data_IF_321706890121
#
_entry.id   IF_321706890121
#
_cell.length_a   1.000
_cell.length_b   1.000
_cell.length_c   1.000
_cell.angle_alpha   90.00
_cell.angle_beta   90.00
_cell.angle_gamma   90.00
#
_symmetry.space_group_name_H-M   'P 1'
#
loop_
_entity.id
_entity.type
_entity.pdbx_description
1 polymer ?
#
# COMPACT_ATOMS: atom_id res chain seq x y z
N UNK A 1 -9.16 -10.62 -3.98
CA UNK A 1 -10.17 -11.82 -4.01
C UNK A 1 -10.63 -12.09 -2.65
N UNK A 2 -9.87 -12.42 -1.50
CA UNK A 2 -10.20 -12.57 -0.37
C UNK A 2 -11.35 -10.62 0.00
N UNK A 3 -11.36 -9.95 0.03
CA UNK A 3 -12.23 -8.64 0.28
C UNK A 3 -13.51 -8.67 -0.38
N UNK A 4 -13.32 -9.45 -1.42
CA UNK A 4 -14.52 -9.03 -3.12
C UNK A 4 -15.28 -10.57 -2.14
N UNK A 5 -14.85 -11.73 -1.46
CA UNK A 5 -15.31 -12.39 -1.65
C UNK A 5 -16.46 -11.97 0.25
N UNK A 6 -15.51 -11.22 1.07
CA UNK A 6 -16.02 -11.09 2.01
C UNK A 6 -17.21 -9.90 2.00
N UNK A 7 -17.10 -9.07 0.96
CA UNK A 7 -17.60 -7.61 1.05
C UNK A 7 -18.58 -7.78 -0.21
N UNK A 8 -19.40 -8.44 -0.20
CA UNK A 8 -20.20 -9.19 -1.98
C UNK A 8 -21.21 -7.58 -1.99
N UNK A 9 -21.59 -7.18 -1.34
CA UNK A 9 -22.33 -5.35 -1.49
C UNK A 9 -21.33 -4.49 -1.81
N UNK A 10 -20.00 -4.73 -2.10
CA UNK A 10 -18.97 -3.72 -2.05
C UNK A 10 -18.47 -3.90 -3.47
N UNK A 11 -17.86 -2.51 -4.53
CA UNK A 11 -17.28 -2.62 -5.73
C UNK A 11 -16.06 -3.12 -5.47
N UNK A 12 -15.15 -3.85 -5.76
CA UNK A 12 -13.83 -4.19 -5.40
C UNK A 12 -12.76 -3.49 -6.53
N UNK A 13 -11.67 -3.29 -6.72
CA UNK A 13 -11.05 -2.53 -7.93
C UNK A 13 -9.52 -2.88 -7.15
N UNK A 14 -8.72 -3.74 -8.03
CA UNK A 14 -7.73 -3.59 -8.19
C UNK A 14 -6.70 -3.27 -9.16
N UNK A 15 -5.26 -2.46 -8.54
CA UNK A 15 -4.89 -2.22 -9.49
C UNK A 15 -3.70 -2.57 -9.48
N UNK A 16 -2.65 -3.25 -10.53
CA UNK A 16 -0.93 -3.05 -10.73
C UNK A 16 -0.60 -2.34 -11.68
N UNK A 17 0.55 -1.69 -11.61
CA UNK A 17 1.27 -1.39 -12.90
C UNK A 17 2.08 -3.15 -13.86
N UNK A 18 1.84 -4.46 -13.13
CA UNK A 18 2.64 -5.38 -13.31
C UNK A 18 0.91 -6.26 -14.25
N UNK A 19 1.15 -5.91 -15.52
CA UNK A 19 0.30 -6.74 -16.19
C UNK A 19 0.11 -8.34 -16.12
N UNK A 20 1.26 -9.29 -15.81
CA UNK A 20 0.87 -10.50 -15.85
C UNK A 20 0.00 -10.83 -14.35
N UNK A 21 0.44 -9.91 -13.08
CA UNK A 21 -0.04 -10.06 -12.00
C UNK A 21 -1.68 -9.89 -12.24
N UNK A 22 -2.09 -8.54 -12.83
CA UNK A 22 -3.61 -8.65 -13.34
C UNK A 22 -4.48 -9.60 -14.44
N UNK A 23 -3.56 -10.23 -15.26
CA UNK A 23 -4.07 -11.07 -16.23
C UNK A 23 -4.43 -12.58 -15.05
N UNK A 24 -3.84 -12.78 -14.28
CA UNK A 24 -3.80 -13.80 -13.00
C UNK A 24 -5.17 -13.73 -12.06
N UNK A 25 -5.29 -12.33 -11.65
CA UNK A 25 -6.00 -11.55 -10.65
C UNK A 25 -7.36 -11.84 -11.01
N UNK A 26 -7.71 -10.96 -12.78
CA UNK A 26 -8.71 -11.65 -13.78
C UNK A 26 -9.16 -13.26 -14.07
N UNK A 27 -8.23 -14.24 -14.31
CA UNK A 27 -8.94 -15.79 -14.22
C UNK A 27 -9.24 -15.85 -13.18
N UNK A 28 -8.17 -15.84 -11.93
CA UNK A 28 -8.82 -16.00 -10.27
C UNK A 28 -10.63 -15.97 -10.01
N UNK A 29 -10.28 -14.37 -10.31
CA UNK A 29 -12.02 -13.52 -9.71
C UNK A 29 -13.24 -14.57 -10.93
N UNK A 30 -12.61 -14.54 -12.21
CA UNK A 30 -13.28 -15.36 -12.75
C UNK A 30 -14.03 -16.95 -12.27
N UNK A 31 -12.68 -17.54 -11.89
CA UNK A 31 -12.91 -19.27 -11.64
C UNK A 31 -13.61 -19.00 -10.08
N UNK A 32 -13.49 -18.26 -9.16
CA UNK A 32 -13.96 -17.92 -8.37
C UNK A 32 -15.68 -17.10 -7.86
N UNK A 33 -16.39 -16.92 -9.00
CA UNK A 33 -17.44 -15.95 -9.14
C UNK A 33 -17.57 -14.80 -8.60
N UNK A 34 -16.28 -14.23 -8.62
CA UNK A 34 -16.64 -13.09 -8.08
C UNK A 34 -16.97 -11.87 -8.92
N UNK A 35 -18.43 -11.77 -9.30
CA UNK A 35 -18.70 -10.55 -9.87
C UNK A 35 -18.33 -9.23 -9.47
N UNK A 36 -18.28 -8.85 -8.20
CA UNK A 36 -17.86 -7.08 -7.78
C UNK A 36 -16.36 -7.24 -7.49
N UNK A 37 -15.53 -7.74 -8.41
CA UNK A 37 -14.30 -7.75 -8.05
C UNK A 37 -13.91 -7.03 -10.05
N UNK A 38 -13.16 -6.36 -10.28
CA UNK A 38 -12.47 -5.45 -11.21
C UNK A 38 -11.19 -5.39 -11.33
N UNK A 39 -10.38 -5.85 -12.47
CA UNK A 39 -8.72 -5.59 -12.12
C UNK A 39 -8.34 -4.90 -13.32
N UNK A 40 -7.57 -3.80 -13.44
CA UNK A 40 -7.17 -3.27 -14.43
C UNK A 40 -5.51 -3.06 -14.26
N UNK A 41 -4.67 -2.67 -15.45
CA UNK A 41 -3.28 -2.26 -15.16
C UNK A 41 -3.34 -0.67 -14.80
N UNK A 42 -3.21 -0.35 -14.08
CA UNK A 42 -2.42 0.95 -13.40
C UNK A 42 -1.23 1.42 -12.83
N UNK A 43 -0.54 2.39 -12.40
CA UNK A 43 0.25 2.65 -11.72
C UNK A 43 -0.76 2.98 -10.48
N UNK A 44 -0.06 3.35 -9.59
CA UNK A 44 -0.40 4.30 -8.09
C UNK A 44 -0.81 5.82 -8.16
N UNK A 45 -0.42 6.47 -9.36
CA UNK A 45 -0.72 7.89 -9.92
C UNK A 45 -1.59 7.38 -10.81
N UNK A 46 -2.29 6.54 -11.83
CA UNK A 46 -3.01 6.77 -13.13
C UNK A 46 -3.92 6.13 -12.94
N UNK A 47 -4.91 5.61 -12.20
CA UNK A 47 -6.13 4.39 -11.61
C UNK A 47 -6.67 5.68 -11.75
N UNK A 48 -8.42 5.48 -12.41
CA UNK A 48 -9.83 6.42 -12.09
C UNK A 48 -10.74 6.01 -11.13
N UNK A 49 -11.36 7.13 -10.81
CA UNK A 49 -12.69 6.93 -9.93
C UNK A 49 -12.36 7.78 -8.61
N UNK A 50 -13.65 7.68 -7.82
CA UNK A 50 -13.72 8.01 -6.61
C UNK A 50 -14.03 6.76 -5.52
N UNK A 51 -13.43 6.44 -4.22
CA UNK A 51 -12.88 5.10 -3.69
C UNK A 51 -13.87 5.68 -1.90
N UNK A 52 -14.79 4.85 -1.66
CA UNK A 52 -14.39 5.00 -0.04
C UNK A 52 -13.34 4.54 0.76
N UNK A 53 -12.49 3.45 0.37
CA UNK A 53 -11.70 2.94 0.85
C UNK A 53 -10.55 2.74 0.08
N UNK A 54 -9.44 3.05 0.09
CA UNK A 54 -8.13 3.08 -0.48
C UNK A 54 -7.27 2.44 0.18
N UNK A 55 -6.34 1.16 -0.75
CA UNK A 55 -5.63 -0.04 0.27
C UNK A 55 -3.90 0.00 -0.54
N UNK A 56 -3.39 0.05 0.22
CA UNK A 56 -1.88 -0.06 -0.37
C UNK A 56 -1.28 -1.37 0.82
N UNK A 57 -1.41 -2.38 -0.29
CA UNK A 57 -1.02 -3.39 0.23
C UNK A 57 0.47 -4.07 0.29
N UNK A 58 1.55 -3.71 1.16
CA UNK A 58 2.77 -3.78 1.55
C UNK A 58 4.38 -3.23 0.10
N UNK A 59 3.03 -1.93 -0.66
CA UNK A 59 3.98 -1.76 -1.29
C UNK A 59 4.34 0.00 -1.47
N UNK A 60 3.82 1.00 -0.16
CA UNK A 60 3.93 1.62 -0.41
C UNK A 60 5.34 2.67 -0.31
N UNK A 61 6.17 1.77 0.66
CA UNK A 61 8.11 1.76 0.71
C UNK A 61 8.65 1.09 -0.88
N UNK A 62 8.07 0.70 -1.41
CA UNK A 62 8.54 0.24 -2.71
C UNK A 62 8.58 1.02 -3.95
N UNK A 63 7.46 2.48 -3.95
CA UNK A 63 7.68 3.15 -4.66
C UNK A 63 8.72 4.45 -4.54
N UNK A 64 8.91 4.65 -5.60
CA UNK A 64 9.35 6.17 -6.41
C UNK A 64 9.22 7.44 -5.73
N UNK A 65 8.10 7.63 -5.49
CA UNK A 65 7.43 8.72 -4.87
C UNK A 65 6.26 8.31 -4.24
N UNK A 66 6.59 8.27 -2.84
CA UNK A 66 5.39 7.53 -2.16
C UNK A 66 4.88 8.76 -1.55
N UNK A 67 5.12 9.84 -1.71
CA UNK A 67 4.21 11.29 -1.44
C UNK A 67 2.90 11.14 -2.78
N UNK A 68 3.87 11.38 -3.73
CA UNK A 68 2.76 11.52 -4.89
C UNK A 68 1.76 10.43 -4.78
N UNK A 69 2.16 8.95 -4.76
CA UNK A 69 0.83 8.26 -4.74
C UNK A 69 0.11 8.40 -3.42
N UNK A 70 0.28 8.75 -2.09
CA UNK A 70 -0.68 8.93 -1.22
C UNK A 70 -1.44 10.26 -2.02
N UNK A 71 -0.59 11.43 -2.33
CA UNK A 71 -1.47 12.66 -2.57
C UNK A 71 -2.45 12.08 -3.69
N UNK A 72 -2.05 11.41 -4.28
CA UNK A 72 -3.31 10.61 -5.47
C UNK A 72 -4.10 9.62 -4.94
N UNK A 73 -4.24 9.18 -3.94
CA UNK A 73 -4.98 7.95 -2.59
C UNK A 73 -5.84 9.18 -2.43
N UNK A 74 -5.59 10.09 -1.71
CA UNK A 74 -6.13 11.27 -1.23
C UNK A 74 -6.98 12.04 -2.01
N UNK A 75 -6.61 12.41 -3.13
CA UNK A 75 -7.54 12.95 -4.54
C UNK A 75 -8.50 12.17 -4.38
N UNK A 76 -8.50 10.90 -4.54
CA UNK A 76 -9.11 9.99 -5.15
C UNK A 76 -10.33 9.31 -4.08
N UNK A 77 -10.10 9.48 -2.69
CA UNK A 77 -10.90 8.99 -1.69
C UNK A 77 -12.00 10.23 -1.65
N UNK A 78 -13.37 9.72 -1.37
CA UNK A 78 -14.77 10.65 -1.02
C UNK A 78 -14.40 11.33 0.51
N UNK A 79 -15.32 12.36 0.62
CA UNK A 79 -15.22 13.17 1.38
C UNK A 79 -15.05 12.36 3.08
N UNK A 80 -15.32 11.39 3.20
CA UNK A 80 -15.30 10.19 4.04
C UNK A 80 -14.19 9.35 4.01
N UNK A 81 -13.76 9.53 3.16
CA UNK A 81 -13.01 8.41 2.59
C UNK A 81 -11.63 8.06 3.44
N UNK A 82 -11.05 6.49 3.35
CA UNK A 82 -10.36 5.84 4.11
C UNK A 82 -8.90 5.14 3.01
N UNK A 83 -8.22 5.88 3.56
CA UNK A 83 -6.33 5.36 3.19
C UNK A 83 -6.09 4.37 4.22
N UNK A 84 -6.00 2.99 3.46
CA UNK A 84 -5.12 1.82 4.38
C UNK A 84 -4.40 1.32 4.06
N UNK A 85 -3.01 1.44 4.67
CA UNK A 85 -1.98 0.87 4.81
C UNK A 85 -1.31 -0.62 5.22
N UNK A 86 -1.23 -1.39 4.38
CA UNK A 86 -0.48 -2.66 5.45
C UNK A 86 0.84 -2.48 4.93
N UNK A 87 1.84 -2.21 5.96
CA UNK A 87 3.21 -2.00 6.15
C UNK A 87 3.84 -2.80 6.52
N UNK A 88 5.17 -3.16 6.11
CA UNK A 88 6.16 -3.89 7.46
C UNK A 88 6.57 -3.56 8.65
N UNK A 89 6.46 -4.09 9.85
CA UNK A 89 5.87 -3.52 11.04
C UNK A 89 7.72 -3.32 11.80
N UNK A 90 7.78 -2.20 11.06
CA UNK A 90 9.31 -1.59 12.01
C UNK A 90 8.85 -0.66 12.45
N UNK A 91 9.88 -0.69 13.71
CA UNK A 91 10.38 0.86 14.70
C UNK A 91 10.88 1.63 13.94
N UNK A 92 10.63 3.14 14.69
CA UNK A 92 11.90 4.44 14.42
C UNK A 92 12.66 4.08 14.75
N UNK A 93 13.28 3.54 15.89
CA UNK A 93 14.70 3.09 15.89
C UNK A 93 15.28 2.00 15.46
N UNK A 94 16.27 1.88 14.89
CA UNK A 94 17.05 1.07 14.40
C UNK A 94 17.13 -0.06 15.49
N UNK A 95 17.84 0.60 16.41
CA UNK A 95 18.24 -0.47 17.46
C UNK A 95 17.15 -1.24 17.96
N UNK A 96 15.85 -1.35 17.90
CA UNK A 96 14.64 -2.13 17.90
C UNK A 96 14.22 -3.03 16.67
N UNK A 97 14.87 -2.67 15.82
CA UNK A 97 14.58 -3.39 14.61
C UNK A 97 15.90 -4.62 14.62
N UNK A 98 17.03 -4.74 15.63
CA UNK A 98 17.87 -5.25 15.43
C UNK A 98 17.92 -7.11 15.74
N UNK A 99 16.46 -7.48 15.42
CA UNK A 99 16.05 -8.92 15.87
C UNK A 99 15.90 -9.47 14.37
N UNK A 100 15.24 -10.80 14.69
CA UNK A 100 15.62 -11.77 12.97
C UNK A 100 14.75 -11.47 12.11
N UNK A 101 12.86 -10.79 12.25
CA UNK A 101 12.19 -10.20 11.97
C UNK A 101 12.99 -8.86 11.06
N UNK A 102 13.50 -8.05 11.48
CA UNK A 102 14.24 -7.01 11.49
C UNK A 102 15.35 -7.26 10.63
N UNK A 103 16.11 -8.12 10.65
CA UNK A 103 17.10 -8.48 9.91
C UNK A 103 16.71 -9.10 8.13
N UNK A 104 15.64 -9.91 8.63
CA UNK A 104 15.03 -10.22 7.04
C UNK A 104 14.54 -8.88 6.34
N UNK A 105 13.82 -7.95 7.16
CA UNK A 105 13.50 -6.83 6.00
C UNK A 105 14.17 -6.33 5.83
N UNK A 106 15.68 -5.86 6.05
CA UNK A 106 16.73 -5.47 6.04
C UNK A 106 17.51 -5.71 4.80
N UNK A 107 17.42 -7.34 4.50
CA UNK A 107 17.69 -7.64 3.43
C UNK A 107 17.05 -8.15 2.66
N UNK A 108 15.55 -8.05 2.16
CA UNK A 108 14.72 -7.71 1.67
C UNK A 108 14.84 -6.47 0.81
N UNK A 109 14.43 -5.43 1.90
CA UNK A 109 14.82 -4.02 1.58
C UNK A 109 15.68 -3.73 0.56
N UNK A 110 17.28 -4.13 1.18
CA UNK A 110 18.69 -3.69 -0.02
C UNK A 110 18.26 -4.67 -1.02
N UNK A 111 17.86 -5.78 -1.06
CA UNK A 111 18.04 -6.73 -2.61
C UNK A 111 16.61 -6.17 -3.61
N UNK A 112 15.49 -5.64 -2.80
CA UNK A 112 13.99 -5.66 -3.58
C UNK A 112 13.83 -4.37 -3.29
N UNK A 113 12.86 -3.96 -2.09
CA UNK A 113 12.42 -2.98 -2.20
C UNK A 113 13.34 -1.12 -2.50
N UNK A 114 14.71 -1.27 -2.39
CA UNK A 114 15.41 -0.27 -2.68
C UNK A 114 15.92 -0.24 -4.32
N UNK A 115 16.27 -1.23 -4.71
CA UNK A 115 16.43 -1.16 -6.08
C UNK A 115 15.01 -0.91 -6.87
N UNK A 116 14.26 -1.22 -6.20
CA UNK A 116 12.46 -1.21 -7.22
C UNK A 116 12.22 -0.02 -7.43
N UNK A 117 12.57 0.40 -5.86
CA UNK A 117 12.13 2.46 -5.83
C UNK A 117 12.78 3.33 -6.50
N UNK A 118 14.13 2.92 -6.40
CA UNK A 118 15.44 3.63 -7.59
C UNK A 118 15.68 3.39 -8.95
N UNK A 119 14.36 2.32 -9.22
CA UNK A 119 14.27 2.10 -10.41
C UNK A 119 13.10 2.77 -11.61
N UNK A 120 12.13 3.29 -10.55
CA UNK A 120 10.96 4.28 -10.74
C UNK A 120 11.65 5.74 -10.88
N UNK A 121 10.79 6.56 -11.18
CA UNK A 121 10.69 8.09 -11.39
C UNK A 121 10.92 8.94 -10.14
N UNK A 122 11.80 9.83 -9.55
CA UNK A 122 12.15 10.07 -8.88
C UNK A 122 13.24 9.12 -7.32
N UNK A 123 12.41 7.65 -7.46
CA UNK A 123 13.29 6.86 -6.59
C UNK A 123 14.37 7.45 -5.07
N UNK A 124 12.68 7.72 -4.29
CA UNK A 124 13.16 7.88 -3.26
C UNK A 124 13.51 6.89 -1.97
N UNK A 125 13.45 5.85 -2.08
CA UNK A 125 13.94 4.33 -1.46
C UNK A 125 13.47 4.80 -0.20
N UNK A 126 11.74 4.61 -0.05
CA UNK A 126 11.70 4.58 1.30
C UNK A 126 11.95 3.63 1.97
N UNK A 127 11.91 2.17 1.75
CA UNK A 127 12.16 0.71 2.15
C UNK A 127 11.32 0.34 2.76
N UNK A 128 11.49 -1.04 3.75
CA UNK A 128 10.67 -2.30 4.55
C UNK A 128 10.90 -1.73 5.85
N UNK A 129 11.88 -0.42 5.71
CA UNK A 129 12.33 -0.72 7.45
C UNK A 129 12.24 1.05 7.52
N UNK A 130 11.11 1.64 7.18
CA UNK A 130 10.67 3.07 7.09
C UNK A 130 9.94 3.37 8.65
N UNK A 131 9.40 2.80 8.92
CA UNK A 131 9.07 2.88 10.50
C UNK A 131 7.76 4.06 10.28
N UNK A 132 6.66 4.07 11.52
CA UNK A 132 5.17 4.47 11.33
C UNK A 132 5.61 6.24 11.36
N UNK A 133 6.96 6.74 12.46
CA UNK A 133 7.05 8.62 11.74
C UNK A 133 7.20 8.74 10.31
N UNK A 134 7.69 8.32 9.73
CA UNK A 134 8.03 8.56 8.31
C UNK A 134 6.83 8.06 7.43
N UNK A 135 6.45 7.34 7.76
CA UNK A 135 4.86 6.84 6.77
C UNK A 135 3.96 7.78 7.40
N UNK A 136 3.49 8.58 8.96
CA UNK A 136 2.94 9.28 9.52
C UNK A 136 2.89 10.70 8.48
N UNK A 137 3.96 11.35 8.10
CA UNK A 137 4.85 12.28 7.80
C UNK A 137 4.42 12.41 6.35
N UNK A 138 4.57 11.44 6.14
CA UNK A 138 4.11 11.11 4.11
C UNK A 138 2.54 11.41 4.34
N UNK A 139 1.80 10.70 4.63
CA UNK A 139 0.06 10.67 4.62
C UNK A 139 -0.18 12.01 5.31
N UNK A 140 0.16 12.62 6.16
CA UNK A 140 0.34 14.21 6.46
C UNK A 140 0.33 14.98 5.53
N UNK A 141 1.88 15.26 4.93
CA UNK A 141 2.20 16.01 3.88
C UNK A 141 1.37 15.48 2.77
N UNK A 142 0.50 14.99 2.73
CA UNK A 142 -0.49 13.91 1.52
C UNK A 142 -1.51 14.85 1.50
N UNK A 143 -2.16 14.95 2.86
CA UNK A 143 -3.39 15.93 3.18
C UNK A 143 -4.06 15.31 4.41
N UNK A 144 -3.98 14.19 4.35
CA UNK A 144 -4.74 12.78 5.43
C UNK A 144 -4.30 14.14 6.99
N UNK A 145 -6.16 14.26 7.65
CA UNK A 145 -5.87 15.27 8.98
C UNK A 145 -5.68 14.19 9.98
N UNK A 146 -5.94 12.63 9.74
CA UNK A 146 -5.95 11.83 10.93
C UNK A 146 -5.57 10.39 10.67
N UNK A 147 -3.83 10.04 11.23
CA UNK A 147 -2.85 8.79 11.04
C UNK A 147 -3.25 7.87 12.44
N UNK A 148 -3.83 7.14 12.04
CA UNK A 148 -3.49 5.83 13.34
C UNK A 148 -2.74 4.64 12.88
N UNK A 149 -1.73 3.84 13.81
CA UNK A 149 -1.98 2.08 13.36
C UNK A 149 -3.31 1.30 14.51
N UNK A 150 -3.90 1.02 13.93
CA UNK A 150 -4.73 0.49 13.77
C UNK A 150 -4.78 -0.75 14.46
N UNK A 151 -3.61 -1.42 13.54
CA UNK A 151 -3.39 -3.24 14.63
C UNK A 151 -1.82 -3.32 14.02
N UNK A 152 -0.97 -4.39 14.76
CA UNK A 152 0.10 -4.55 14.52
C UNK A 152 0.26 -5.73 15.34
N UNK A 153 1.17 -6.53 14.39
CA UNK A 153 1.69 -7.91 14.64
C UNK A 153 3.61 -7.75 14.39
N UNK A 154 3.96 -8.70 14.39
CA UNK A 154 5.50 -9.01 13.98
C UNK A 154 6.14 -8.75 12.94
N UNK A 155 5.21 -8.75 11.92
CA UNK A 155 5.53 -8.84 10.23
C UNK A 155 5.03 -7.58 10.04
N UNK A 156 4.00 -6.96 9.95
CA UNK A 156 3.13 -5.89 9.39
C UNK A 156 2.76 -4.80 10.02
N UNK A 157 2.21 -3.94 10.31
CA UNK A 157 1.02 -3.05 10.73
C UNK A 157 0.52 -2.38 9.71
N UNK A 158 -0.85 -2.33 10.16
CA UNK A 158 -1.74 -1.78 9.81
C UNK A 158 -2.04 -0.36 10.24
N UNK A 159 -2.19 0.98 9.41
CA UNK A 159 -2.44 2.18 9.52
C UNK A 159 -3.38 2.74 8.98
N UNK A 160 -4.37 3.19 9.27
CA UNK A 160 -5.65 4.18 8.96
C UNK A 160 -4.97 5.66 8.87
N UNK A 161 -5.61 6.02 7.79
CA UNK A 161 -5.81 7.57 7.56
C UNK A 161 -6.84 8.10 6.82
N UNK A 162 -7.13 9.13 7.53
CA UNK A 162 -8.54 9.83 7.12
C UNK A 162 -8.00 10.96 6.63
N UNK A 163 -9.22 11.78 5.58
CA UNK A 163 -8.89 12.73 5.30
C UNK A 163 -9.68 13.92 5.92
#
# INVERSE_FOLDING_TARGET
MMIADAFQNSKIFGFDMHKPSIEIAIKDAKKQNLNNAKFEVADAESYCGKYDVITFFDCLHDMGDPLAASKYAFNHLNEDGTLILIEPSASDSPKENFNTIGQMYYSFSTMGCIPTSKSQKKGLALGAQAGPTKLFKILENAGFKTTKIVKKNATNMVIMAEK
#
